data_IF_640146667995
#
_entry.id   IF_640146667995
#
_cell.length_a   1.000
_cell.length_b   1.000
_cell.length_c   1.000
_cell.angle_alpha   90.00
_cell.angle_beta   90.00
_cell.angle_gamma   90.00
#
_symmetry.space_group_name_H-M   'P 1'
#
loop_
_entity.id
_entity.type
_entity.pdbx_description
1 polymer ?
#
# COMPACT_ATOMS: atom_id res chain seq x y z
N UNK A 1 2.04 13.31 9.50
CA UNK A 1 3.63 12.77 8.56
C UNK A 1 4.14 11.91 9.57
N UNK A 2 4.18 10.50 9.88
CA UNK A 2 5.13 9.80 10.51
C UNK A 2 6.15 9.46 9.74
N UNK A 3 7.31 9.69 10.33
CA UNK A 3 8.33 9.55 10.11
C UNK A 3 8.79 8.54 10.45
N UNK A 4 8.57 6.77 9.72
CA UNK A 4 9.31 5.55 10.27
C UNK A 4 10.97 5.88 10.20
N UNK A 5 11.83 6.06 10.96
CA UNK A 5 13.01 5.93 11.41
C UNK A 5 13.44 4.52 11.13
N UNK A 6 13.85 3.89 10.10
CA UNK A 6 14.24 2.75 10.37
C UNK A 6 15.33 2.32 11.21
N UNK A 7 15.11 2.28 12.55
CA UNK A 7 16.58 2.42 13.51
C UNK A 7 17.57 1.31 12.87
N UNK A 8 17.79 0.18 12.24
CA UNK A 8 18.61 -1.00 12.10
C UNK A 8 19.80 -0.26 11.29
N UNK A 9 19.22 0.51 9.93
CA UNK A 9 20.56 0.95 9.21
C UNK A 9 21.27 1.93 10.01
N UNK A 10 20.75 2.66 10.83
CA UNK A 10 21.48 3.78 11.49
C UNK A 10 22.64 3.32 12.05
N UNK A 11 22.76 1.92 12.94
CA UNK A 11 23.39 1.13 13.58
C UNK A 11 24.64 0.71 12.93
N UNK A 12 24.45 0.20 11.51
CA UNK A 12 25.07 -0.28 10.45
C UNK A 12 26.02 0.79 10.14
N UNK A 13 25.21 1.70 9.76
CA UNK A 13 26.54 3.36 9.35
C UNK A 13 27.35 3.66 10.41
N UNK A 14 26.88 3.78 11.91
CA UNK A 14 27.54 3.74 12.88
C UNK A 14 28.98 2.94 13.51
N UNK A 15 28.60 1.86 13.11
CA UNK A 15 29.55 1.03 13.03
C UNK A 15 30.55 0.65 11.98
N UNK A 16 30.12 0.80 10.47
CA UNK A 16 31.04 1.05 9.49
C UNK A 16 31.92 2.28 9.63
N UNK A 17 31.57 3.35 9.93
CA UNK A 17 32.20 4.71 9.91
C UNK A 17 33.55 4.68 10.66
N UNK A 18 33.74 3.75 11.63
CA UNK A 18 34.86 3.65 12.81
C UNK A 18 36.12 2.79 12.01
N UNK A 19 35.17 1.65 11.70
CA UNK A 19 35.65 0.50 10.92
C UNK A 19 36.37 1.31 9.87
N UNK A 20 35.94 2.10 8.57
CA UNK A 20 36.31 2.40 7.39
C UNK A 20 37.54 3.42 7.93
N UNK A 21 37.35 4.41 8.70
CA UNK A 21 38.15 4.93 9.89
C UNK A 21 39.58 4.62 9.99
N UNK A 22 39.50 3.59 10.25
CA UNK A 22 40.43 2.97 11.03
C UNK A 22 41.53 1.68 10.18
N UNK A 23 40.69 1.69 9.13
CA UNK A 23 41.55 1.40 7.76
C UNK A 23 42.00 2.26 6.54
N UNK A 24 41.27 3.39 6.80
CA UNK A 24 41.95 4.79 6.39
C UNK A 24 43.44 4.65 6.55
N UNK A 25 43.10 4.70 8.11
CA UNK A 25 44.69 4.77 8.74
C UNK A 25 46.26 4.08 8.77
N UNK A 26 45.71 2.60 8.59
CA UNK A 26 46.30 1.77 8.18
C UNK A 26 47.04 1.13 6.69
N UNK A 27 47.12 2.57 5.47
CA UNK A 27 47.47 2.26 4.15
C UNK A 27 49.04 2.32 4.43
N UNK A 28 49.65 1.31 3.70
CA UNK A 28 50.90 1.50 4.02
C UNK A 28 51.47 2.53 2.59
N UNK A 29 52.34 3.87 3.56
CA UNK A 29 52.99 4.97 2.90
C UNK A 29 54.07 4.41 1.85
N UNK A 30 54.04 2.76 1.64
CA UNK A 30 54.92 3.13 0.46
C UNK A 30 54.60 2.60 -1.03
N UNK A 31 53.22 4.04 -0.97
CA UNK A 31 52.83 3.32 -2.88
C UNK A 31 52.70 5.00 -3.41
N UNK A 32 52.78 4.93 -5.02
CA UNK A 32 52.86 6.27 -5.64
C UNK A 32 51.78 7.18 -4.93
N UNK A 33 51.98 8.06 -5.39
CA UNK A 33 50.38 9.54 -5.16
C UNK A 33 49.32 8.98 -6.11
N UNK A 34 49.38 8.65 -7.22
CA UNK A 34 48.31 8.43 -8.28
C UNK A 34 47.82 6.95 -7.88
N UNK A 35 48.92 5.42 -7.37
CA UNK A 35 47.83 4.47 -6.65
C UNK A 35 47.27 4.50 -6.09
N UNK A 36 48.13 5.74 -5.08
CA UNK A 36 46.66 5.85 -3.43
C UNK A 36 45.43 6.86 -3.64
N UNK A 37 45.48 7.36 -4.68
CA UNK A 37 44.14 8.10 -4.78
C UNK A 37 43.38 6.85 -5.74
N UNK A 38 43.77 6.46 -6.61
CA UNK A 38 43.10 5.43 -7.37
C UNK A 38 42.27 4.19 -6.20
N UNK A 39 43.51 3.80 -5.61
CA UNK A 39 42.78 2.81 -4.47
C UNK A 39 42.01 3.76 -3.06
N UNK A 40 41.79 4.74 -3.58
CA UNK A 40 41.30 5.56 -2.36
C UNK A 40 39.53 5.79 -3.40
N UNK A 41 39.55 6.14 -4.23
CA UNK A 41 38.91 5.92 -5.26
C UNK A 41 37.44 4.49 -5.17
N UNK A 42 38.21 3.65 -5.42
CA UNK A 42 37.55 1.88 -5.34
C UNK A 42 37.38 2.02 -4.07
N UNK A 43 37.88 2.18 -2.89
CA UNK A 43 37.09 2.33 -1.40
C UNK A 43 35.61 3.38 -1.30
N UNK A 44 35.90 3.91 -1.63
CA UNK A 44 34.92 4.92 -1.53
C UNK A 44 33.85 4.41 -2.53
N UNK A 45 33.96 3.76 -3.88
CA UNK A 45 33.20 3.26 -4.63
C UNK A 45 32.52 1.95 -3.85
N UNK A 46 32.95 1.31 -3.44
CA UNK A 46 32.44 0.18 -2.92
C UNK A 46 31.60 0.24 -1.95
N UNK A 47 32.19 1.03 -1.03
CA UNK A 47 31.57 1.80 0.18
C UNK A 47 30.16 2.41 0.14
N UNK A 48 30.33 3.02 -1.26
CA UNK A 48 29.09 4.08 -1.87
C UNK A 48 28.44 2.69 -2.09
N UNK A 49 28.31 1.90 -3.08
CA UNK A 49 27.40 0.69 -3.51
C UNK A 49 27.35 -0.22 -2.41
N UNK A 50 28.34 -0.91 -1.07
CA UNK A 50 27.31 -1.33 0.21
C UNK A 50 26.24 -0.48 1.02
N UNK A 51 26.36 0.83 0.54
CA UNK A 51 25.08 1.73 1.32
C UNK A 51 24.16 1.94 0.22
N UNK A 52 24.30 2.02 -1.14
CA UNK A 52 23.46 1.91 -1.81
C UNK A 52 22.62 0.98 -1.69
N UNK A 53 23.11 -0.54 -1.91
CA UNK A 53 22.80 -2.38 -1.66
C UNK A 53 21.87 -2.13 0.11
N UNK A 54 22.55 -1.73 1.17
CA UNK A 54 21.76 -1.31 2.29
C UNK A 54 20.75 -0.49 2.60
N UNK A 55 20.87 0.74 2.02
CA UNK A 55 19.68 1.28 1.25
C UNK A 55 18.55 1.05 0.36
N UNK A 56 18.25 -0.51 0.56
CA UNK A 56 17.11 -0.75 0.05
C UNK A 56 16.40 0.69 -0.65
N UNK A 57 16.39 0.70 -2.04
CA UNK A 57 15.79 1.81 -2.16
C UNK A 57 14.33 1.00 -2.85
N UNK A 58 13.79 1.25 -1.92
CA UNK A 58 12.14 1.04 -1.32
C UNK A 58 11.49 2.05 -2.20
N UNK A 59 11.87 2.59 -3.27
CA UNK A 59 11.37 3.39 -3.87
C UNK A 59 9.46 2.38 -4.15
N UNK A 60 8.74 2.70 -2.76
CA UNK A 60 7.68 2.40 -2.84
C UNK A 60 7.12 3.85 -2.95
N UNK A 61 6.58 3.77 -4.84
CA UNK A 61 5.44 5.04 -5.04
C UNK A 61 4.65 4.66 -3.81
N UNK A 62 4.45 5.48 -3.08
CA UNK A 62 3.08 5.74 -2.01
C UNK A 62 2.07 5.67 -3.60
N UNK A 63 1.37 4.38 -3.56
CA UNK A 63 0.40 4.31 -4.12
C UNK A 63 -1.01 5.41 -3.58
N UNK A 64 -0.85 6.44 -3.94
CA UNK A 64 -2.32 7.65 -2.99
C UNK A 64 -3.54 6.74 -3.44
N UNK A 65 -3.46 5.79 -3.98
CA UNK A 65 -4.75 5.01 -4.61
C UNK A 65 -5.49 4.17 -3.77
N UNK A 66 -6.46 4.71 -3.23
CA UNK A 66 -7.14 4.44 -2.16
C UNK A 66 -8.56 3.28 -2.56
N UNK A 67 -8.34 2.10 -2.24
CA UNK A 67 -9.43 1.45 -2.94
C UNK A 67 -10.42 0.99 -1.85
N UNK A 68 -12.01 1.56 -1.60
CA UNK A 68 -12.47 1.03 -0.55
C UNK A 68 -13.90 0.14 -1.60
N UNK A 69 -14.18 -0.87 -0.76
CA UNK A 69 -15.69 -1.40 -1.00
C UNK A 69 -16.32 -1.65 0.69
N UNK A 70 -17.48 -1.25 0.02
CA UNK A 70 -18.66 -0.92 1.13
C UNK A 70 -19.32 -2.48 1.36
N UNK A 71 -19.84 -3.11 1.88
CA UNK A 71 -20.26 -3.74 2.25
C UNK A 71 -22.05 -3.46 2.85
N UNK A 72 -22.93 -3.60 2.54
CA UNK A 72 -24.80 -2.93 2.62
C UNK A 72 -25.04 -4.38 2.95
N UNK A 73 -25.38 -4.31 4.02
CA UNK A 73 -26.47 -5.68 4.72
C UNK A 73 -27.90 -4.86 4.14
N UNK A 74 -28.56 -6.33 3.77
CA UNK A 74 -29.79 -6.28 2.73
C UNK A 74 -30.64 -6.67 3.43
N UNK A 75 -30.68 -7.79 4.58
CA UNK A 75 -30.98 -8.44 5.97
C UNK A 75 -32.38 -7.89 6.48
N UNK A 76 -33.39 -8.39 6.77
CA UNK A 76 -34.36 -8.22 6.96
C UNK A 76 -34.16 -7.18 8.70
N UNK A 77 -33.23 -7.65 9.54
CA UNK A 77 -32.94 -7.12 10.97
C UNK A 77 -32.77 -5.88 10.31
N UNK A 78 -31.75 -5.07 9.21
CA UNK A 78 -31.52 -3.57 8.88
C UNK A 78 -33.14 -2.87 8.54
N UNK A 79 -33.16 -1.87 9.28
CA UNK A 79 -34.64 -1.01 9.17
C UNK A 79 -34.49 -0.41 7.55
N UNK A 80 -35.19 -0.27 6.65
CA UNK A 80 -35.62 0.41 5.59
C UNK A 80 -34.36 2.21 5.36
N UNK A 81 -34.92 2.65 6.37
CA UNK A 81 -34.04 4.27 6.77
C UNK A 81 -32.92 3.72 6.91
N UNK A 82 -32.11 2.87 7.62
CA UNK A 82 -31.24 2.49 7.66
C UNK A 82 -30.21 2.20 6.82
N UNK A 83 -30.69 1.44 5.79
CA UNK A 83 -30.39 1.34 4.26
C UNK A 83 -30.14 2.55 3.63
N UNK A 84 -31.12 3.39 3.38
CA UNK A 84 -31.51 4.97 2.89
C UNK A 84 -29.60 5.38 3.31
N UNK A 85 -30.21 5.81 4.20
CA UNK A 85 -28.94 6.62 5.32
C UNK A 85 -27.63 5.97 4.61
N UNK A 86 -27.76 4.47 4.49
CA UNK A 86 -25.93 4.04 4.16
C UNK A 86 -25.61 4.27 2.25
N UNK A 87 -26.89 4.20 2.12
CA UNK A 87 -26.49 4.31 0.34
C UNK A 87 -26.38 5.90 0.56
N UNK A 88 -26.87 6.89 1.44
CA UNK A 88 -26.49 8.59 1.00
C UNK A 88 -25.46 8.73 1.33
N UNK A 89 -24.72 7.84 2.73
CA UNK A 89 -23.54 7.87 2.90
C UNK A 89 -22.62 7.25 1.44
N UNK A 90 -23.00 6.49 0.92
CA UNK A 90 -21.75 6.03 0.24
C UNK A 90 -21.63 6.96 -1.00
N UNK A 91 -22.97 7.89 -1.90
CA UNK A 91 -22.94 8.51 -2.60
C UNK A 91 -22.28 9.68 -2.12
N UNK A 92 -22.50 10.32 -0.52
CA UNK A 92 -21.87 11.31 -0.43
C UNK A 92 -20.18 11.13 -0.63
N UNK A 93 -19.75 10.03 -0.12
CA UNK A 93 -18.45 9.49 -0.26
C UNK A 93 -17.84 9.42 -1.47
N UNK A 94 -18.84 8.84 -2.49
CA UNK A 94 -18.52 8.92 -3.90
C UNK A 94 -18.23 10.16 -4.77
N UNK A 95 -18.88 11.57 -4.28
CA UNK A 95 -19.15 12.54 -4.84
C UNK A 95 -17.26 13.15 -4.15
N UNK A 96 -17.00 13.11 -2.91
CA UNK A 96 -16.13 13.89 -2.56
C UNK A 96 -14.43 13.13 -2.67
N UNK A 97 -14.94 11.51 -3.31
CA UNK A 97 -13.05 11.30 -3.50
C UNK A 97 -12.51 11.76 -4.10
N UNK A 98 -10.71 11.62 -3.96
CA UNK A 98 -9.76 11.78 -5.23
C UNK A 98 -10.27 11.20 -6.52
N UNK A 99 -10.32 11.40 -7.85
CA UNK A 99 -10.75 10.66 -8.77
C UNK A 99 -9.89 9.54 -9.14
N UNK A 100 -8.62 9.37 -8.80
CA UNK A 100 -7.53 7.53 -8.48
C UNK A 100 -8.16 6.81 -8.01
N UNK A 101 -9.30 7.50 -6.43
CA UNK A 101 -9.67 6.02 -6.15
C UNK A 101 -10.78 5.25 -6.08
N UNK A 102 -10.57 4.31 -6.06
CA UNK A 102 -11.80 3.38 -6.47
C UNK A 102 -12.83 3.32 -5.83
N UNK A 103 -13.82 2.90 -5.90
CA UNK A 103 -15.20 2.57 -4.65
C UNK A 103 -15.58 1.21 -5.16
N UNK A 104 -15.95 0.42 -4.42
CA UNK A 104 -16.75 -0.83 -4.91
C UNK A 104 -18.00 -1.38 -4.23
N UNK A 105 -19.02 -1.50 -4.21
CA UNK A 105 -20.26 -2.05 -3.63
C UNK A 105 -20.42 -3.66 -3.57
N UNK A 106 -20.33 -4.29 -2.88
CA UNK A 106 -21.25 -5.67 -2.08
C UNK A 106 -22.29 -5.59 -1.44
N UNK A 107 -23.85 -6.25 -1.88
CA UNK A 107 -25.01 -5.85 -1.34
C UNK A 107 -24.45 -7.85 -0.32
N UNK A 108 -25.34 -7.37 0.70
CA UNK A 108 -25.25 -9.26 1.07
C UNK A 108 -26.32 -9.10 2.26
N UNK A 109 -26.75 -10.30 2.40
CA UNK A 109 -27.73 -11.03 3.22
C UNK A 109 -27.46 -12.49 3.76
N UNK A 110 -27.98 -13.55 3.28
CA UNK A 110 -27.83 -15.14 3.56
C UNK A 110 -26.71 -15.18 2.41
N UNK A 111 -26.31 -14.58 1.19
CA UNK A 111 -25.39 -14.67 0.31
C UNK A 111 -24.84 -13.17 0.25
N UNK A 112 -23.46 -12.81 -0.80
CA UNK A 112 -23.11 -11.90 -1.13
C UNK A 112 -22.96 -11.45 -2.27
N UNK A 113 -23.61 -10.19 -3.22
CA UNK A 113 -23.75 -10.30 -4.84
C UNK A 113 -23.03 -8.88 -4.91
N UNK A 114 -21.67 -8.78 -5.48
CA UNK A 114 -20.96 -8.12 -5.99
C UNK A 114 -21.89 -7.22 -7.39
N UNK A 115 -22.47 -6.06 -6.24
CA UNK A 115 -22.98 -5.01 -7.17
C UNK A 115 -22.84 -4.19 -8.38
N UNK A 116 -21.38 -3.64 -7.61
CA UNK A 116 -20.09 -2.90 -8.77
C UNK A 116 -18.99 -3.21 -7.94
N UNK A 117 -18.00 -3.30 -9.28
CA UNK A 117 -16.54 -4.08 -8.77
C UNK A 117 -15.97 -2.15 -8.74
N UNK A 118 -14.91 -2.52 -7.85
CA UNK A 118 -14.06 -1.35 -7.18
C UNK A 118 -13.22 -0.50 -8.66
N UNK A 119 -14.38 0.48 -9.12
CA UNK A 119 -13.82 1.64 -10.21
C UNK A 119 -13.60 2.91 -9.45
N UNK A 120 -12.83 3.68 -10.12
CA UNK A 120 -12.48 5.19 -10.03
C UNK A 120 -13.97 5.68 -10.25
N UNK A 121 -14.97 5.31 -11.09
CA UNK A 121 -15.45 6.02 -12.20
C UNK A 121 -17.42 5.28 -11.29
N UNK A 122 -17.07 5.41 -9.75
CA UNK A 122 -18.26 5.16 -9.21
C UNK A 122 -19.55 5.51 -9.53
N UNK A 123 -20.45 4.95 -9.99
CA UNK A 123 -21.98 5.42 -10.15
C UNK A 123 -22.85 4.73 -9.04
N UNK A 124 -23.48 4.72 -7.76
CA UNK A 124 -24.45 4.18 -7.59
C UNK A 124 -25.78 4.78 -8.39
N UNK A 125 -26.10 4.13 -9.23
CA UNK A 125 -27.94 3.87 -9.74
C UNK A 125 -28.98 3.46 -8.50
N UNK A 126 -28.79 2.30 -8.59
CA UNK A 126 -29.70 1.44 -7.73
C UNK A 126 -28.90 0.59 -7.21
N UNK A 127 -29.70 -0.41 -6.30
CA UNK A 127 -29.17 -1.56 -6.08
C UNK A 127 -30.16 -2.56 -6.56
N UNK A 128 -29.66 -3.31 -7.24
CA UNK A 128 -30.49 -4.11 -8.17
C UNK A 128 -30.97 -5.70 -8.23
N UNK A 129 -29.38 -5.77 -7.32
CA UNK A 129 -29.22 -7.17 -6.37
C UNK A 129 -30.42 -7.46 -5.61
N UNK A 130 -31.47 -8.67 -5.95
CA UNK A 130 -32.55 -9.41 -5.10
C UNK A 130 -31.01 -10.34 -4.26
N UNK A 131 -31.00 -9.33 -2.62
CA UNK A 131 -30.49 -10.76 -1.95
C UNK A 131 -31.56 -11.05 -0.88
N UNK A 132 -31.41 -12.41 -0.58
CA UNK A 132 -32.12 -13.51 -0.19
C UNK A 132 -32.04 -12.93 1.78
N UNK A 133 -33.05 -11.76 2.50
CA UNK A 133 -32.89 -10.87 3.81
C UNK A 133 -33.07 -12.19 5.02
N UNK A 134 -32.73 -13.04 4.92
CA UNK A 134 -33.43 -14.11 5.83
C UNK A 134 -32.43 -14.35 7.09
N UNK A 135 -31.32 -14.48 6.66
CA UNK A 135 -29.76 -14.37 7.16
C UNK A 135 -28.70 -13.31 6.95
N UNK A 136 -27.87 -12.73 7.81
CA UNK A 136 -26.84 -12.52 7.42
C UNK A 136 -25.36 -12.83 7.69
N UNK A 137 -24.51 -13.21 6.40
CA UNK A 137 -23.60 -13.80 6.27
C UNK A 137 -22.47 -12.89 6.24
N UNK A 138 -22.17 -12.37 7.13
CA UNK A 138 -20.47 -11.47 7.02
C UNK A 138 -19.53 -12.01 6.68
N UNK A 139 -19.32 -13.22 6.61
CA UNK A 139 -18.02 -13.72 6.31
C UNK A 139 -18.09 -13.90 5.06
N UNK A 140 -19.22 -14.22 3.91
CA UNK A 140 -19.33 -14.00 2.88
C UNK A 140 -19.13 -12.67 2.01
N UNK A 141 -20.06 -11.82 2.82
CA UNK A 141 -19.38 -10.57 2.64
C UNK A 141 -17.86 -9.80 2.33
N UNK A 142 -17.24 -9.90 3.24
CA UNK A 142 -15.88 -10.11 3.28
C UNK A 142 -15.10 -10.61 2.60
N UNK A 143 -15.50 -11.86 2.16
CA UNK A 143 -14.80 -12.77 0.88
C UNK A 143 -15.16 -11.76 -0.64
N UNK A 144 -16.21 -12.12 -0.68
CA UNK A 144 -16.65 -11.37 -1.95
C UNK A 144 -16.02 -9.84 -2.13
N UNK A 145 -16.05 -9.10 -1.08
CA UNK A 145 -15.47 -8.01 -0.99
C UNK A 145 -13.56 -7.71 -1.51
N UNK A 146 -13.14 -8.84 -0.96
CA UNK A 146 -11.98 -8.88 -1.25
C UNK A 146 -11.69 -9.72 -2.39
N UNK A 147 -12.36 -10.67 -2.50
CA UNK A 147 -12.13 -11.32 -3.91
C UNK A 147 -12.58 -9.87 -5.20
N UNK A 148 -12.94 -8.92 -4.65
CA UNK A 148 -13.61 -7.42 -5.76
C UNK A 148 -12.37 -6.45 -5.93
N UNK A 149 -10.83 -6.28 -5.00
CA UNK A 149 -9.98 -5.53 -5.30
C UNK A 149 -9.30 -5.81 -6.88
N UNK A 150 -9.02 -4.91 -7.52
CA UNK A 150 -8.05 -5.51 -8.69
C UNK A 150 -6.46 -5.95 -8.57
N UNK A 151 -6.48 -6.71 -8.78
CA UNK A 151 -5.37 -7.69 -8.83
C UNK A 151 -4.05 -6.83 -9.29
N UNK A 152 -3.13 -6.59 -8.58
CA UNK A 152 -1.92 -5.38 -8.32
C UNK A 152 -1.50 -6.44 -9.24
N UNK A 153 -1.28 -6.18 -10.77
CA UNK A 153 -0.23 -7.43 -12.19
C UNK A 153 -1.23 -7.31 -13.41
N UNK A 154 -1.90 -6.60 -13.13
CA UNK A 154 -2.88 -6.88 -14.42
C UNK A 154 -2.55 -5.42 -15.86
N UNK A 155 -1.69 -4.58 -15.42
CA UNK A 155 -1.29 -3.63 -16.50
C UNK A 155 -0.18 -3.77 -16.58
N UNK A 156 0.12 -3.96 -18.10
CA UNK A 156 1.42 -4.60 -18.62
C UNK A 156 1.46 -3.29 -19.87
#
# INVERSE_FOLDING_TARGET
MQIRIFYPYFIALVVLGPLFWYWLRHTPRRLSPLRRRLLMGVRLAVLALMVAGLVRLSLTQLSQHVNVVFLLDMSHSVAAAARQQALDFIRAVSRHKPPQNGIGLVAFGADAVLEQGVSPQFALSEVTSQVEGTSTNIARAIQRGIASFPLHGAEG
#
